data_IF_033652337807
#
_entry.id   IF_033652337807
#
_cell.length_a   1.000
_cell.length_b   1.000
_cell.length_c   1.000
_cell.angle_alpha   90.00
_cell.angle_beta   90.00
_cell.angle_gamma   90.00
#
_symmetry.space_group_name_H-M   'P 1'
#
loop_
_entity.id
_entity.type
_entity.pdbx_description
1 polymer ?
#
# COMPACT_ATOMS: atom_id res chain seq x y z
N UNK A 1 -32.74 -88.26 55.62
CA UNK A 1 -30.76 -88.49 56.38
C UNK A 1 -30.06 -87.35 55.25
N UNK A 2 -29.50 -86.67 55.56
CA UNK A 2 -28.20 -85.88 54.77
C UNK A 2 -28.31 -84.91 53.71
N UNK A 3 -28.01 -84.16 53.38
CA UNK A 3 -27.50 -83.01 52.13
C UNK A 3 -28.83 -83.01 50.90
N UNK A 4 -28.55 -81.74 50.33
CA UNK A 4 -27.75 -80.67 49.92
C UNK A 4 -28.27 -79.67 49.34
N UNK A 5 -27.65 -78.49 49.16
CA UNK A 5 -27.88 -77.11 48.71
C UNK A 5 -28.35 -76.69 47.22
N UNK A 6 -29.05 -75.81 47.28
CA UNK A 6 -29.00 -74.87 45.95
C UNK A 6 -30.56 -73.87 46.12
N UNK A 7 -29.73 -72.85 46.33
CA UNK A 7 -30.46 -71.22 45.65
C UNK A 7 -31.71 -71.41 44.93
N UNK A 8 -32.30 -70.55 45.19
CA UNK A 8 -32.80 -68.99 44.28
C UNK A 8 -33.57 -68.03 44.66
N UNK A 9 -33.12 -66.87 44.72
CA UNK A 9 -33.76 -65.68 44.74
C UNK A 9 -35.27 -65.35 44.09
N UNK A 10 -36.61 -64.89 44.33
CA UNK A 10 -36.52 -63.37 44.36
C UNK A 10 -37.49 -62.71 45.02
N UNK A 11 -37.38 -61.25 45.33
CA UNK A 11 -38.45 -60.47 45.08
C UNK A 11 -38.04 -59.10 45.94
N UNK A 12 -38.23 -57.97 45.67
CA UNK A 12 -38.41 -56.80 46.54
C UNK A 12 -39.84 -56.03 46.94
N UNK A 13 -40.05 -54.70 46.40
CA UNK A 13 -38.88 -53.13 47.05
C UNK A 13 -39.08 -52.83 48.31
N UNK A 14 -38.87 -51.72 49.03
CA UNK A 14 -39.15 -50.47 48.53
C UNK A 14 -37.93 -49.34 49.80
N UNK A 15 -37.14 -48.66 49.07
CA UNK A 15 -36.79 -47.44 49.79
C UNK A 15 -36.78 -46.24 50.44
N UNK A 16 -35.66 -45.56 50.42
CA UNK A 16 -35.66 -44.62 51.27
C UNK A 16 -34.95 -44.92 53.05
N UNK A 17 -34.11 -44.08 53.28
CA UNK A 17 -33.35 -42.48 53.27
C UNK A 17 -31.53 -42.17 53.22
N UNK A 18 -31.25 -41.57 52.33
CA UNK A 18 -29.91 -40.97 52.03
C UNK A 18 -29.15 -40.27 53.15
N UNK A 19 -27.91 -40.61 53.64
CA UNK A 19 -27.36 -39.78 54.34
C UNK A 19 -26.53 -38.56 53.45
N UNK A 20 -26.86 -37.28 53.52
CA UNK A 20 -26.36 -36.58 52.39
C UNK A 20 -25.16 -36.15 52.12
N UNK A 21 -25.46 -35.91 50.75
CA UNK A 21 -23.85 -35.55 49.66
C UNK A 21 -22.63 -34.29 51.27
N UNK A 22 -23.16 -34.04 51.85
CA UNK A 22 -22.93 -32.96 52.87
C UNK A 22 -21.95 -34.08 53.69
N UNK A 23 -22.23 -34.93 54.01
CA UNK A 23 -21.54 -35.63 55.10
C UNK A 23 -20.30 -36.47 54.45
N UNK A 24 -20.51 -37.07 52.99
CA UNK A 24 -19.45 -37.25 52.48
C UNK A 24 -18.71 -36.20 51.32
N UNK A 25 -18.95 -35.10 51.36
CA UNK A 25 -17.84 -33.79 50.99
C UNK A 25 -17.24 -33.51 52.62
N UNK A 26 -17.71 -33.15 53.42
CA UNK A 26 -16.77 -33.12 54.82
C UNK A 26 -15.85 -34.53 55.02
N UNK A 27 -16.52 -35.66 54.96
CA UNK A 27 -15.11 -36.58 55.30
C UNK A 27 -14.22 -36.82 54.44
N UNK A 28 -14.49 -36.31 52.74
CA UNK A 28 -13.87 -36.31 51.81
C UNK A 28 -12.49 -34.84 51.70
N UNK A 29 -12.59 -33.85 52.77
CA UNK A 29 -12.72 -32.45 52.93
C UNK A 29 -11.10 -33.16 54.34
N UNK A 30 -11.74 -33.49 55.60
CA UNK A 30 -11.40 -33.86 56.41
C UNK A 30 -10.07 -34.78 56.12
N UNK A 31 -9.91 -35.82 54.63
CA UNK A 31 -8.52 -36.64 54.22
C UNK A 31 -7.79 -36.02 53.30
N UNK A 32 -8.61 -34.81 52.60
CA UNK A 32 -7.55 -33.65 52.35
C UNK A 32 -6.65 -32.45 52.64
N UNK A 33 -7.30 -32.56 54.37
CA UNK A 33 -6.49 -31.71 54.98
C UNK A 33 -5.65 -32.49 55.78
N UNK A 34 -5.42 -33.63 55.65
CA UNK A 34 -4.05 -34.06 56.44
C UNK A 34 -3.15 -34.75 55.37
N UNK A 35 -2.68 -34.37 54.04
CA UNK A 35 -1.87 -34.22 53.56
C UNK A 35 -1.57 -32.95 52.70
N UNK A 36 -1.02 -32.41 53.75
CA UNK A 36 -0.15 -31.06 53.49
C UNK A 36 1.16 -31.21 52.54
N UNK A 37 1.16 -31.44 51.36
CA UNK A 37 2.35 -31.56 50.98
C UNK A 37 2.08 -30.28 50.04
N UNK A 38 2.57 -29.21 51.04
CA UNK A 38 2.74 -27.80 50.25
C UNK A 38 3.59 -28.13 48.86
N UNK A 39 3.05 -27.50 47.48
CA UNK A 39 3.78 -27.52 46.69
C UNK A 39 5.21 -26.62 47.10
N UNK A 40 6.00 -27.00 47.12
CA UNK A 40 7.35 -26.16 47.11
C UNK A 40 7.43 -25.01 46.04
N UNK A 41 6.89 -23.99 45.99
CA UNK A 41 7.01 -23.01 45.33
C UNK A 41 8.27 -22.63 45.27
N UNK A 42 9.22 -22.59 44.00
CA UNK A 42 10.28 -22.33 43.63
C UNK A 42 10.54 -20.58 44.63
N UNK A 43 11.75 -20.94 45.42
CA UNK A 43 11.96 -19.78 46.49
C UNK A 43 12.49 -18.29 44.91
N UNK A 44 11.31 -17.59 45.01
CA UNK A 44 11.35 -16.21 44.30
C UNK A 44 12.69 -15.68 44.28
N UNK A 45 12.76 -15.49 45.87
CA UNK A 45 14.68 -15.05 46.56
C UNK A 45 15.51 -15.86 46.16
N UNK A 46 15.60 -16.41 45.59
CA UNK A 46 16.94 -17.73 45.43
C UNK A 46 17.02 -17.15 43.86
N UNK A 47 15.98 -16.48 43.03
CA UNK A 47 16.33 -16.15 41.60
C UNK A 47 16.94 -15.08 41.66
N UNK A 48 18.38 -15.10 41.55
CA UNK A 48 18.90 -13.85 41.09
C UNK A 48 18.95 -13.37 40.15
N UNK A 49 18.05 -12.35 40.08
CA UNK A 49 18.12 -11.65 38.90
C UNK A 49 19.21 -10.99 38.34
N UNK A 50 20.23 -10.83 37.51
CA UNK A 50 21.64 -10.81 37.40
C UNK A 50 21.20 -8.86 37.32
N UNK A 51 21.66 -7.80 37.89
CA UNK A 51 21.48 -7.15 37.82
C UNK A 51 22.52 -6.56 37.15
N UNK A 52 22.47 -5.89 35.85
CA UNK A 52 23.52 -5.44 34.96
C UNK A 52 23.79 -4.03 35.12
N UNK A 53 25.19 -3.47 35.37
CA UNK A 53 25.52 -2.48 36.15
C UNK A 53 25.05 -1.59 34.93
N UNK A 54 24.96 -0.60 35.25
CA UNK A 54 25.02 0.70 34.80
C UNK A 54 26.06 1.14 33.40
N UNK A 55 27.32 1.09 33.90
CA UNK A 55 28.75 0.59 33.12
C UNK A 55 28.31 -0.58 31.99
N UNK A 56 27.77 -1.53 32.33
CA UNK A 56 28.00 -2.88 30.98
C UNK A 56 26.60 -2.34 30.51
N UNK A 57 25.27 -1.69 30.66
CA UNK A 57 24.59 -0.74 30.19
C UNK A 57 25.02 0.23 28.95
N UNK A 58 25.44 0.81 29.41
CA UNK A 58 26.55 2.10 28.68
C UNK A 58 27.27 1.53 27.51
N UNK A 59 28.26 0.10 27.86
CA UNK A 59 28.86 -0.44 27.30
C UNK A 59 28.19 -1.20 26.10
N UNK A 60 27.29 -1.85 26.23
CA UNK A 60 26.41 -2.44 25.33
C UNK A 60 25.86 -1.32 24.66
N UNK A 61 25.36 -0.14 24.84
CA UNK A 61 24.95 0.76 23.90
C UNK A 61 26.18 1.30 23.32
N UNK A 62 26.97 1.64 23.49
CA UNK A 62 28.35 2.02 23.10
C UNK A 62 28.72 0.41 21.84
N UNK A 63 28.83 -0.62 22.12
CA UNK A 63 29.15 -1.60 21.32
C UNK A 63 27.87 -1.55 20.18
N UNK A 64 27.23 -1.57 20.75
CA UNK A 64 25.42 -1.16 19.81
C UNK A 64 25.58 -0.27 18.41
N UNK A 65 25.97 0.97 19.17
CA UNK A 65 26.07 1.70 18.37
C UNK A 65 27.18 1.78 17.17
N UNK A 66 28.62 1.46 17.74
CA UNK A 66 29.46 0.80 16.49
C UNK A 66 28.97 -0.13 15.75
N UNK A 67 28.41 -0.88 16.17
CA UNK A 67 27.65 -2.02 15.03
C UNK A 67 26.97 -1.71 14.01
N UNK A 68 25.85 -0.58 14.30
CA UNK A 68 24.97 0.21 13.89
C UNK A 68 25.99 1.21 12.64
N UNK A 69 26.77 1.68 13.18
CA UNK A 69 27.71 2.51 12.35
C UNK A 69 28.66 2.07 11.34
N UNK A 70 29.08 0.62 11.40
CA UNK A 70 29.91 -0.29 10.72
C UNK A 70 28.56 -0.45 9.96
N UNK A 71 27.42 -1.30 10.22
CA UNK A 71 26.66 -1.80 9.14
C UNK A 71 26.28 -0.75 8.18
N UNK A 72 25.99 0.65 8.60
CA UNK A 72 25.42 1.66 7.44
C UNK A 72 26.72 2.16 6.32
N UNK A 73 27.81 1.99 6.79
CA UNK A 73 29.25 2.12 6.18
C UNK A 73 28.80 0.88 4.91
N UNK A 74 29.14 -0.58 5.60
CA UNK A 74 29.02 -1.83 4.97
C UNK A 74 27.67 -1.56 3.99
N UNK A 75 26.73 -0.87 4.54
CA UNK A 75 25.68 -0.89 3.54
C UNK A 75 26.16 -0.33 2.52
N UNK A 76 26.54 1.30 2.64
CA UNK A 76 26.99 2.31 1.38
C UNK A 76 27.87 1.42 0.55
N UNK A 77 28.76 1.09 0.67
CA UNK A 77 29.76 0.43 0.25
C UNK A 77 29.31 -0.66 -0.90
N UNK A 78 28.08 -1.82 -0.52
CA UNK A 78 27.35 -2.97 -1.18
C UNK A 78 27.00 -1.94 -2.18
N UNK A 79 26.40 -0.73 -1.86
CA UNK A 79 25.22 -0.05 -3.22
C UNK A 79 26.44 0.01 -4.18
N UNK A 80 27.25 1.00 -3.68
CA UNK A 80 28.61 1.12 -4.62
C UNK A 80 29.25 -0.07 -5.74
N UNK A 81 29.28 -1.30 -4.69
CA UNK A 81 29.74 -2.30 -5.42
C UNK A 81 28.33 -2.61 -6.47
N UNK A 82 27.09 -2.92 -6.18
CA UNK A 82 26.19 -3.01 -6.96
C UNK A 82 26.04 -2.59 -8.24
N UNK A 83 25.87 -1.17 -7.27
CA UNK A 83 26.21 0.23 -8.97
C UNK A 83 26.81 -0.29 -9.53
N UNK A 84 28.21 -0.59 -9.56
CA UNK A 84 29.48 -0.85 -10.49
C UNK A 84 29.56 -2.14 -11.28
N UNK A 85 28.73 -3.01 -10.41
CA UNK A 85 29.05 -4.27 -11.30
C UNK A 85 27.52 -4.35 -12.11
N UNK A 86 26.50 -3.80 -11.55
CA UNK A 86 25.60 -2.67 -13.02
C UNK A 86 25.88 -2.18 -14.22
N UNK A 87 26.79 -1.03 -13.99
CA UNK A 87 27.41 -0.27 -14.65
C UNK A 87 28.35 -1.14 -15.77
N UNK A 88 29.19 -2.48 -15.23
CA UNK A 88 30.10 -3.52 -16.19
C UNK A 88 28.94 -3.93 -17.36
N UNK A 89 27.64 -4.70 -16.34
CA UNK A 89 26.67 -5.37 -16.98
C UNK A 89 26.50 -4.88 -18.04
N UNK A 90 25.84 -3.86 -18.30
CA UNK A 90 25.04 -2.78 -18.97
C UNK A 90 25.79 -2.75 -20.60
N UNK A 91 27.46 -3.06 -20.19
CA UNK A 91 27.87 -2.73 -21.94
C UNK A 91 27.22 -4.47 -21.82
N UNK A 92 27.42 -5.38 -21.56
CA UNK A 92 26.85 -6.63 -22.24
C UNK A 92 25.24 -6.44 -22.65
N UNK A 93 24.35 -5.63 -21.88
CA UNK A 93 22.87 -5.30 -22.18
C UNK A 93 22.53 -5.01 -23.13
N UNK A 94 23.90 -3.89 -23.73
CA UNK A 94 24.19 -2.87 -25.08
C UNK A 94 24.69 -3.66 -26.33
N UNK A 95 25.09 -4.65 -26.58
CA UNK A 95 26.03 -5.57 -27.41
C UNK A 95 27.04 -5.27 -27.35
N UNK A 96 27.52 -4.79 -26.45
CA UNK A 96 29.45 -4.63 -26.09
C UNK A 96 29.85 -5.99 -25.54
N UNK A 97 30.94 -6.44 -26.01
CA UNK A 97 32.14 -7.03 -25.25
C UNK A 97 32.78 -6.89 -24.61
N UNK A 98 32.52 -7.62 -23.02
CA UNK A 98 33.24 -7.46 -21.87
C UNK A 98 34.88 -7.45 -22.32
N UNK A 99 35.86 -6.35 -21.37
CA UNK A 99 37.24 -6.79 -21.94
C UNK A 99 37.66 -7.71 -20.86
N UNK A 100 38.89 -8.25 -20.69
CA UNK A 100 39.89 -9.31 -19.53
C UNK A 100 39.73 -8.55 -18.27
N UNK A 101 40.09 -7.02 -18.18
CA UNK A 101 39.98 -6.03 -17.52
C UNK A 101 38.30 -6.05 -15.99
N UNK A 102 37.37 -6.34 -17.16
CA UNK A 102 36.29 -5.95 -16.71
C UNK A 102 35.34 -7.21 -16.05
N UNK A 103 36.08 -8.46 -16.34
CA UNK A 103 35.28 -10.07 -16.14
C UNK A 103 36.23 -9.75 -14.99
N UNK A 104 37.93 -9.29 -14.45
CA UNK A 104 38.71 -9.39 -13.31
C UNK A 104 37.82 -8.57 -12.36
N UNK A 105 37.34 -7.32 -12.86
CA UNK A 105 36.96 -6.60 -11.81
C UNK A 105 35.31 -7.01 -11.01
N UNK A 106 34.60 -7.69 -12.12
CA UNK A 106 33.51 -8.09 -11.63
C UNK A 106 33.76 -9.81 -10.38
N UNK A 107 34.83 -10.39 -10.61
CA UNK A 107 35.08 -11.17 -9.56
C UNK A 107 35.54 -10.80 -8.78
N UNK A 108 36.43 -9.41 -8.56
CA UNK A 108 36.90 -8.99 -7.23
C UNK A 108 35.69 -8.35 -6.73
N UNK A 109 34.94 -7.89 -7.23
CA UNK A 109 33.72 -6.84 -6.41
C UNK A 109 33.09 -7.81 -6.25
N UNK A 110 32.51 -9.53 -6.68
CA UNK A 110 31.81 -10.08 -6.03
C UNK A 110 32.46 -11.03 -4.64
N UNK A 111 33.28 -11.06 -4.87
CA UNK A 111 34.27 -11.31 -3.18
C UNK A 111 34.26 -10.83 -2.32
N UNK A 112 34.54 -8.91 -3.04
CA UNK A 112 33.88 -8.35 -1.97
C UNK A 112 32.89 -7.95 -1.18
N UNK A 113 31.86 -8.08 -1.81
CA UNK A 113 30.26 -8.47 -1.45
C UNK A 113 30.35 -8.99 -0.51
N UNK A 114 31.11 -10.83 -1.29
CA UNK A 114 30.47 -11.48 -0.13
C UNK A 114 31.57 -11.44 0.81
N UNK A 115 32.45 -11.14 1.27
CA UNK A 115 33.33 -10.82 2.59
C UNK A 115 32.33 -9.52 3.08
N UNK A 116 31.65 -8.75 2.72
CA UNK A 116 31.01 -7.69 3.48
C UNK A 116 29.75 -8.45 4.01
N UNK A 117 28.92 -9.03 3.39
CA UNK A 117 27.79 -9.75 3.77
C UNK A 117 28.00 -10.92 4.39
N UNK A 118 28.84 -11.82 4.64
CA UNK A 118 29.85 -12.62 5.68
C UNK A 118 29.86 -12.52 6.97
N UNK A 119 30.50 -11.21 7.11
CA UNK A 119 31.26 -10.77 8.62
C UNK A 119 30.20 -10.18 9.54
N UNK A 120 30.92 -10.57 11.01
CA UNK A 120 30.79 -10.36 11.95
C UNK A 120 28.92 -11.54 12.18
N UNK A 121 28.84 -11.35 13.94
CA UNK A 121 27.32 -12.10 14.10
C UNK A 121 26.09 -11.51 13.44
N UNK A 122 25.11 -12.65 14.16
CA UNK A 122 23.43 -12.55 13.70
C UNK A 122 23.17 -11.12 14.27
N UNK A 123 23.60 -10.21 15.42
CA UNK A 123 23.20 -8.91 15.57
C UNK A 123 23.66 -7.70 14.57
N UNK A 124 24.81 -8.35 14.22
CA UNK A 124 25.85 -7.18 12.87
C UNK A 124 25.08 -7.28 11.58
N UNK A 125 24.64 -9.04 11.67
CA UNK A 125 24.09 -9.02 10.15
C UNK A 125 22.23 -8.70 10.04
N UNK A 126 21.89 -8.33 11.02
CA UNK A 126 20.16 -8.02 11.09
C UNK A 126 20.58 -6.64 10.81
N UNK A 127 21.18 -5.80 11.82
CA UNK A 127 21.69 -4.48 11.14
C UNK A 127 22.39 -3.80 9.79
N UNK A 128 22.75 -4.63 9.54
CA UNK A 128 23.47 -4.31 7.80
C UNK A 128 22.37 -4.84 7.23
N UNK A 129 21.65 -6.13 7.19
CA UNK A 129 20.72 -5.96 6.21
C UNK A 129 19.33 -4.88 6.09
N UNK A 130 19.20 -4.19 7.57
CA UNK A 130 18.42 -3.09 7.68
C UNK A 130 19.01 -1.77 7.13
N UNK A 131 20.09 -1.18 7.55
CA UNK A 131 21.21 -0.44 6.88
C UNK A 131 21.05 -0.95 5.23
N UNK A 132 21.40 -1.54 4.18
CA UNK A 132 21.22 -2.26 3.47
C UNK A 132 19.95 -1.61 2.52
N UNK A 133 19.16 -2.25 3.21
CA UNK A 133 17.46 -1.38 2.43
C UNK A 133 17.23 -0.12 2.80
N UNK A 134 17.59 0.54 4.08
CA UNK A 134 17.72 1.75 3.78
C UNK A 134 18.30 2.67 2.49
N UNK A 135 19.54 1.80 2.38
CA UNK A 135 20.32 2.36 0.83
C UNK A 135 20.19 2.05 -0.40
N UNK A 136 19.06 1.21 -0.22
CA UNK A 136 18.29 0.47 -1.57
C UNK A 136 17.29 1.49 -2.12
N UNK A 137 16.28 2.13 -0.88
CA UNK A 137 15.55 3.29 -1.10
C UNK A 137 16.13 4.20 -1.46
N UNK A 138 16.74 4.21 -0.78
CA UNK A 138 17.53 5.82 -1.38
C UNK A 138 18.64 5.97 -2.75
N UNK A 139 19.03 4.91 -3.28
CA UNK A 139 19.60 4.61 -4.88
C UNK A 139 18.83 4.08 -5.53
N UNK A 140 17.43 3.63 -4.79
CA UNK A 140 16.61 2.84 -6.21
C UNK A 140 15.99 4.49 -7.37
N UNK A 141 15.41 3.85 -8.07
CA UNK A 141 14.75 4.49 -9.31
C UNK A 141 13.29 4.64 -8.76
N UNK A 142 12.72 5.96 -8.75
CA UNK A 142 11.71 6.47 -8.41
C UNK A 142 10.81 6.17 -9.17
N UNK A 143 9.86 4.57 -8.98
CA UNK A 143 9.05 4.41 -10.18
C UNK A 143 7.62 4.03 -8.63
N UNK A 144 6.80 3.65 -8.90
CA UNK A 144 5.28 3.33 -8.39
C UNK A 144 5.61 1.58 -8.00
N UNK A 145 6.44 1.05 -8.73
CA UNK A 145 6.66 -0.39 -8.51
C UNK A 145 7.56 -0.56 -7.69
N UNK A 146 8.33 0.13 -7.70
CA UNK A 146 9.65 0.07 -6.67
C UNK A 146 9.00 0.98 -5.12
N UNK A 147 8.49 1.43 -5.06
CA UNK A 147 7.80 2.41 -3.77
C UNK A 147 6.91 1.08 -3.29
N UNK A 148 6.10 0.55 -4.07
CA UNK A 148 5.09 -1.10 -3.37
C UNK A 148 5.93 -1.80 -3.34
N UNK A 149 7.18 -2.68 -3.64
CA UNK A 149 7.77 -3.54 -3.46
C UNK A 149 8.85 -2.89 -2.63
N UNK A 150 8.61 -1.79 -1.95
CA UNK A 150 9.64 -1.01 -0.75
C UNK A 150 8.79 -1.27 0.64
N UNK A 151 7.68 -0.65 0.38
CA UNK A 151 6.22 -1.20 1.24
C UNK A 151 6.05 -2.48 1.88
N UNK A 152 6.06 -3.46 1.12
CA UNK A 152 5.63 -4.56 0.90
C UNK A 152 7.00 -5.05 1.49
N UNK A 153 8.12 -5.39 1.38
CA UNK A 153 9.13 -5.34 2.13
C UNK A 153 9.20 -4.98 3.78
N UNK A 154 9.36 -3.41 3.85
CA UNK A 154 9.20 -2.96 4.66
C UNK A 154 7.96 -3.64 6.06
N UNK A 155 6.94 -4.12 5.70
CA UNK A 155 6.06 -4.52 5.83
C UNK A 155 6.20 -6.45 6.35
N UNK A 156 7.18 -6.87 5.67
CA UNK A 156 7.51 -8.82 5.53
C UNK A 156 8.34 -8.71 6.83
N UNK A 157 9.21 -7.52 7.07
CA UNK A 157 10.53 -7.24 7.86
C UNK A 157 10.06 -6.67 9.45
N UNK A 158 8.40 -6.36 9.77
CA UNK A 158 7.57 -6.11 10.72
C UNK A 158 7.72 -4.79 11.43
N UNK A 159 8.40 -3.64 10.06
CA UNK A 159 8.57 -1.99 10.37
C UNK A 159 7.31 -0.87 10.13
N UNK A 160 6.29 -1.77 9.34
CA UNK A 160 4.64 -1.25 8.79
C UNK A 160 4.08 -2.23 8.86
N UNK A 161 2.26 -1.73 8.77
CA UNK A 161 1.84 -2.85 8.93
C UNK A 161 0.52 -2.04 8.31
N UNK A 162 -0.35 -2.79 7.29
CA UNK A 162 -2.00 -2.00 7.22
C UNK A 162 -2.62 -2.16 8.31
N UNK A 163 -3.91 -1.01 8.95
CA UNK A 163 -4.41 -0.99 9.56
C UNK A 163 -6.04 -1.83 9.72
N UNK A 164 -6.05 -2.04 10.97
CA UNK A 164 -7.46 -3.33 11.01
C UNK A 164 -8.57 -2.34 10.64
N UNK A 165 -9.87 -2.83 10.33
CA UNK A 165 -10.84 -2.65 10.01
C UNK A 165 -11.79 -1.21 10.89
N UNK A 166 -11.24 -2.25 12.08
CA UNK A 166 -11.93 -1.33 13.51
C UNK A 166 -11.20 -0.03 13.70
N UNK A 167 -9.80 0.08 13.65
CA UNK A 167 -8.67 1.42 13.22
C UNK A 167 -8.89 2.34 12.52
N UNK A 168 -9.36 1.30 10.87
CA UNK A 168 -10.23 2.34 10.19
C UNK A 168 -10.98 3.51 10.52
N UNK A 169 -11.85 2.48 11.28
CA UNK A 169 -13.28 2.95 11.56
C UNK A 169 -13.29 4.31 12.53
N UNK A 170 -11.85 3.77 13.50
CA UNK A 170 -11.95 4.93 14.80
C UNK A 170 -10.87 6.23 14.22
N UNK A 171 -9.86 6.34 12.83
CA UNK A 171 -9.46 6.94 12.10
C UNK A 171 -10.22 8.03 11.71
N UNK A 172 -11.65 7.33 10.86
CA UNK A 172 -12.45 8.06 10.02
C UNK A 172 -13.44 8.92 11.15
N UNK A 173 -13.75 8.21 12.46
CA UNK A 173 -14.42 9.03 13.33
C UNK A 173 -13.89 10.04 13.76
N UNK A 174 -12.34 9.86 14.08
CA UNK A 174 -11.53 10.95 14.58
C UNK A 174 -11.14 12.25 13.58
N UNK A 175 -11.88 12.54 12.31
CA UNK A 175 -11.70 13.64 11.26
C UNK A 175 -10.46 12.85 10.26
N UNK A 176 -10.25 11.67 10.48
CA UNK A 176 -8.91 11.09 9.57
C UNK A 176 -7.71 11.37 10.34
N UNK A 177 -7.71 11.36 11.72
CA UNK A 177 -6.50 11.72 12.12
C UNK A 177 -5.55 10.15 12.45
N UNK A 178 -4.78 10.06 11.91
CA UNK A 178 -3.64 8.67 11.82
C UNK A 178 -2.72 9.29 12.97
N UNK A 179 -2.01 8.02 13.58
CA UNK A 179 -0.85 8.35 14.32
C UNK A 179 0.67 8.74 13.38
N UNK A 180 1.37 9.17 14.31
CA UNK A 180 2.51 10.13 14.02
C UNK A 180 3.51 8.84 12.67
N UNK A 181 4.18 9.00 11.94
CA UNK A 181 4.86 8.29 11.47
C UNK A 181 4.15 7.21 9.84
N UNK A 182 3.17 7.49 9.95
CA UNK A 182 1.94 6.41 9.27
C UNK A 182 2.32 7.52 7.81
N UNK A 183 2.66 6.29 6.63
CA UNK A 183 2.89 6.35 5.20
C UNK A 183 1.28 6.52 4.60
N UNK A 184 0.69 7.19 3.78
CA UNK A 184 0.47 6.68 2.60
C UNK A 184 0.51 7.21 1.21
N UNK A 185 0.18 5.89 0.85
CA UNK A 185 0.54 5.40 -1.28
C UNK A 185 -0.49 4.32 -1.48
N UNK A 186 -0.72 4.39 -2.46
CA UNK A 186 -1.67 3.81 -3.35
C UNK A 186 -3.38 3.54 -2.92
N UNK A 187 -3.71 4.66 -1.79
CA UNK A 187 -5.01 4.35 -1.21
C UNK A 187 -4.68 3.61 -0.15
N UNK A 188 -3.81 3.74 0.60
CA UNK A 188 -3.60 2.20 1.35
C UNK A 188 -2.44 3.39 2.44
N UNK A 189 -2.94 3.03 3.96
CA UNK A 189 -2.25 3.31 5.06
C UNK A 189 -1.11 2.64 5.52
N UNK A 190 -0.27 2.72 5.62
CA UNK A 190 1.30 2.32 6.64
C UNK A 190 1.73 2.22 7.76
N UNK A 191 0.74 2.26 8.91
CA UNK A 191 1.28 2.47 10.36
C UNK A 191 2.37 1.72 10.71
N UNK A 192 3.39 2.38 11.50
CA UNK A 192 4.39 1.94 12.11
C UNK A 192 4.17 1.29 13.03
N UNK A 193 4.78 0.21 13.26
CA UNK A 193 4.98 -0.65 14.31
C UNK A 193 5.92 -0.29 15.30
N UNK A 194 7.02 0.44 15.05
CA UNK A 194 8.24 0.71 15.95
C UNK A 194 8.27 1.71 16.10
N UNK A 195 9.24 2.52 17.46
CA UNK A 195 9.29 3.89 17.46
C UNK A 195 10.76 3.82 17.88
N UNK A 196 11.42 4.60 17.44
CA UNK A 196 12.70 5.49 18.04
C UNK A 196 13.86 5.43 16.61
N UNK A 197 14.93 5.93 16.66
CA UNK A 197 15.66 6.80 15.37
C UNK A 197 16.22 5.51 13.89
N UNK A 198 16.14 4.05 14.20
CA UNK A 198 16.22 3.59 13.08
C UNK A 198 14.93 3.68 12.17
N UNK A 199 13.85 3.58 13.13
CA UNK A 199 12.46 3.52 12.61
C UNK A 199 12.06 5.24 11.56
N UNK A 200 12.57 5.77 12.52
CA UNK A 200 12.37 7.36 11.68
C UNK A 200 13.14 7.51 10.54
N UNK A 201 14.52 7.04 10.65
CA UNK A 201 15.01 6.99 9.22
C UNK A 201 14.53 6.38 8.31
N UNK A 202 14.14 4.83 8.40
CA UNK A 202 13.21 4.56 6.93
C UNK A 202 11.67 5.18 6.85
N UNK A 203 11.08 5.95 8.03
CA UNK A 203 9.91 6.46 7.43
C UNK A 203 10.40 7.60 6.48
N UNK A 204 11.34 8.33 7.00
CA UNK A 204 12.01 9.75 6.01
C UNK A 204 12.31 9.21 4.61
N UNK A 205 13.47 8.34 4.90
CA UNK A 205 13.22 7.97 3.04
C UNK A 205 12.30 7.68 2.89
N UNK A 206 11.53 6.40 2.91
CA UNK A 206 10.37 6.04 2.51
C UNK A 206 9.37 7.45 1.83
N UNK A 207 9.08 8.42 2.88
CA UNK A 207 8.50 9.61 2.53
C UNK A 207 9.16 10.25 1.49
N UNK A 208 10.55 10.22 1.41
CA UNK A 208 11.07 11.38 0.52
C UNK A 208 11.02 10.50 -1.18
N UNK A 209 11.09 9.01 -0.84
CA UNK A 209 10.94 8.46 -2.34
C UNK A 209 9.24 7.96 -2.75
N UNK A 210 8.10 8.19 -1.66
CA UNK A 210 7.12 8.70 -1.83
C UNK A 210 6.82 9.41 -2.77
N UNK A 211 7.59 10.96 -2.01
CA UNK A 211 7.21 12.16 -2.43
C UNK A 211 7.57 11.67 -4.20
N UNK A 212 8.88 11.68 -4.31
CA UNK A 212 9.80 11.37 -5.51
C UNK A 212 8.51 11.16 -6.61
N UNK A 213 8.44 9.73 -6.43
CA UNK A 213 7.28 9.01 -7.14
C UNK A 213 5.91 9.76 -7.58
N UNK A 214 5.14 10.26 -6.42
CA UNK A 214 4.19 11.10 -6.75
C UNK A 214 4.57 12.54 -7.81
N UNK A 215 5.86 13.09 -7.64
CA UNK A 215 6.39 14.13 -8.73
C UNK A 215 6.79 13.89 -9.95
N UNK A 216 7.12 12.74 -10.08
CA UNK A 216 7.41 11.92 -11.48
C UNK A 216 6.08 11.72 -11.94
N UNK A 217 5.34 10.63 -11.33
CA UNK A 217 4.18 11.14 -12.20
C UNK A 217 3.06 11.87 -12.17
N UNK A 218 2.96 13.29 -11.48
CA UNK A 218 2.56 14.16 -12.09
C UNK A 218 3.17 15.18 -12.45
N UNK A 219 4.71 14.98 -12.81
CA UNK A 219 4.98 15.48 -14.14
C UNK A 219 4.96 14.88 -15.13
N UNK A 220 4.61 13.39 -15.75
CA UNK A 220 4.11 12.40 -16.67
C UNK A 220 2.54 12.84 -17.44
N UNK A 221 1.74 13.41 -16.26
CA UNK A 221 0.05 13.42 -16.04
C UNK A 221 0.40 14.68 -16.54
N UNK A 222 1.04 15.94 -16.26
CA UNK A 222 0.85 16.85 -16.96
C UNK A 222 1.43 17.13 -18.12
N UNK A 223 2.97 16.39 -18.70
CA UNK A 223 3.09 16.72 -20.22
C UNK A 223 1.75 15.84 -20.74
N UNK A 224 1.38 14.59 -20.18
CA UNK A 224 -0.06 14.48 -21.54
C UNK A 224 -0.93 14.93 -21.20
N UNK A 225 -1.29 15.85 -20.24
CA UNK A 225 -2.54 16.81 -20.39
C UNK A 225 -1.67 17.98 -21.71
N UNK A 226 -0.32 18.64 -21.37
CA UNK A 226 -0.47 19.18 -22.20
C UNK A 226 -0.15 18.61 -23.93
N UNK A 227 0.37 17.70 -23.61
CA UNK A 227 0.29 16.65 -25.25
C UNK A 227 -1.23 17.31 -25.43
N UNK A 228 -1.96 16.24 -24.87
CA UNK A 228 -4.18 16.67 -25.27
C UNK A 228 -3.80 17.81 -25.82
N UNK A 229 -3.81 18.56 -25.16
CA UNK A 229 -4.29 20.69 -24.77
C UNK A 229 -3.38 21.07 -26.37
N UNK A 230 -2.45 20.65 -26.99
CA UNK A 230 -1.98 20.64 -28.32
C UNK A 230 -2.65 19.89 -29.51
N UNK A 231 -2.95 18.96 -28.98
CA UNK A 231 -3.82 18.10 -30.01
C UNK A 231 -4.88 17.91 -31.60
N UNK A 232 -5.55 19.47 -30.57
CA UNK A 232 -6.96 19.30 -30.91
C UNK A 232 -7.87 21.16 -30.96
N UNK A 233 -8.64 21.23 -31.18
CA UNK A 233 -8.94 22.45 -31.48
C UNK A 233 -9.90 22.60 -30.11
N UNK A 234 -9.73 24.22 -29.51
CA UNK A 234 -9.72 24.80 -28.48
C UNK A 234 -10.77 25.69 -28.31
N UNK A 235 -11.56 25.71 -29.36
CA UNK A 235 -13.14 26.37 -29.84
C UNK A 235 -14.15 25.53 -29.99
N UNK A 236 -14.78 25.34 -28.34
CA UNK A 236 -15.89 24.65 -28.05
C UNK A 236 -17.07 24.82 -28.52
N UNK A 237 -17.12 26.05 -29.63
CA UNK A 237 -18.14 27.19 -30.06
C UNK A 237 -18.46 26.18 -31.40
N UNK A 238 -17.02 25.80 -31.86
CA UNK A 238 -17.41 24.62 -32.83
C UNK A 238 -17.68 23.67 -32.69
N UNK A 239 -17.36 22.87 -31.49
CA UNK A 239 -17.99 21.65 -31.07
C UNK A 239 -19.60 21.39 -30.94
N UNK A 240 -19.92 22.60 -30.48
CA UNK A 240 -21.51 22.52 -30.22
C UNK A 240 -22.13 23.21 -31.31
N UNK A 241 -21.75 24.03 -32.37
CA UNK A 241 -21.86 23.93 -33.60
C UNK A 241 -22.55 22.59 -34.83
N UNK A 242 -21.78 21.64 -34.13
CA UNK A 242 -21.73 20.42 -34.85
C UNK A 242 -20.63 20.19 -35.97
N UNK A 243 -19.69 21.17 -35.70
CA UNK A 243 -18.58 21.24 -37.11
C UNK A 243 -17.86 19.88 -36.72
N UNK A 244 -17.79 19.08 -37.85
CA UNK A 244 -16.75 17.87 -37.57
C UNK A 244 -15.50 17.95 -37.60
N UNK A 245 -14.43 17.52 -36.49
CA UNK A 245 -13.73 18.09 -35.83
C UNK A 245 -13.11 16.79 -34.63
N UNK A 246 -11.43 17.70 -33.89
CA UNK A 246 -11.35 16.86 -32.86
C UNK A 246 -10.93 17.82 -31.93
N UNK A 247 -11.83 18.14 -30.49
CA UNK A 247 -11.71 19.23 -29.29
C UNK A 247 -11.04 18.88 -28.45
N UNK A 248 -10.72 19.74 -28.06
CA UNK A 248 -9.83 19.43 -27.00
C UNK A 248 -11.02 19.94 -25.35
N UNK A 249 -11.15 19.26 -24.73
CA UNK A 249 -11.77 19.84 -23.44
C UNK A 249 -10.62 19.83 -22.55
N UNK A 250 -10.75 21.05 -21.73
CA UNK A 250 -9.81 22.06 -20.66
C UNK A 250 -10.67 22.15 -19.42
N UNK A 251 -10.37 21.41 -18.50
CA UNK A 251 -10.47 21.33 -17.42
C UNK A 251 -9.31 21.74 -16.23
N UNK A 252 -8.71 23.22 -16.12
CA UNK A 252 -7.79 23.71 -15.16
C UNK A 252 -7.71 23.56 -13.76
N UNK A 253 -6.54 23.39 -13.18
CA UNK A 253 -6.67 23.26 -11.89
C UNK A 253 -7.04 24.54 -11.17
N UNK A 254 -8.15 24.68 -10.36
CA UNK A 254 -8.40 25.52 -9.72
C UNK A 254 -9.25 24.91 -8.59
N UNK A 255 -9.01 25.96 -7.45
CA UNK A 255 -9.32 25.96 -6.04
C UNK A 255 -10.69 26.80 -5.65
N UNK A 256 -11.55 26.44 -5.02
CA UNK A 256 -12.86 26.79 -4.72
C UNK A 256 -13.08 26.62 -3.39
N UNK A 257 -13.24 27.49 -2.56
CA UNK A 257 -13.80 27.15 -1.13
C UNK A 257 -12.98 26.00 -0.32
N UNK A 258 -11.55 25.84 -0.26
CA UNK A 258 -10.74 25.00 0.05
C UNK A 258 -10.93 23.43 -0.38
N UNK A 259 -11.82 23.72 -1.52
CA UNK A 259 -11.61 22.38 -2.63
C UNK A 259 -11.13 22.31 -3.69
N UNK A 260 -9.78 21.80 -3.62
CA UNK A 260 -8.60 21.58 -5.15
C UNK A 260 -9.30 20.27 -6.10
N UNK A 261 -9.51 21.00 -7.21
CA UNK A 261 -9.93 20.37 -7.99
C UNK A 261 -8.48 20.29 -9.45
N UNK A 262 -7.78 18.99 -9.42
CA UNK A 262 -6.97 18.90 -10.15
C UNK A 262 -7.22 19.15 -11.76
N UNK A 263 -6.25 19.45 -12.23
CA UNK A 263 -6.11 19.71 -14.00
C UNK A 263 -6.58 18.21 -15.01
N UNK A 264 -7.20 18.39 -15.55
CA UNK A 264 -7.64 17.60 -16.73
C UNK A 264 -7.59 17.63 -17.72
N UNK A 265 -7.37 17.03 -19.30
CA UNK A 265 -7.71 17.22 -20.67
C UNK A 265 -8.37 15.99 -21.02
N UNK A 266 -9.32 16.49 -22.31
CA UNK A 266 -9.52 15.61 -23.08
C UNK A 266 -9.64 15.86 -24.31
N UNK A 267 -9.47 14.80 -25.03
CA UNK A 267 -9.61 14.67 -26.54
C UNK A 267 -11.31 14.23 -27.26
N UNK A 268 -12.27 15.04 -27.40
CA UNK A 268 -13.30 14.27 -28.32
C UNK A 268 -13.54 14.76 -29.66
N UNK A 269 -13.87 13.95 -30.82
CA UNK A 269 -14.41 13.75 -32.15
C UNK A 269 -15.55 14.05 -32.23
N UNK A 270 -15.89 15.08 -32.73
CA UNK A 270 -17.09 15.35 -33.61
C UNK A 270 -17.34 14.81 -35.42
N UNK A 271 -18.13 13.38 -34.71
CA UNK A 271 -18.00 12.74 -36.38
C UNK A 271 -19.86 12.72 -36.55
N UNK A 272 -19.84 12.52 -37.99
CA UNK A 272 -21.22 12.03 -38.68
C UNK A 272 -21.10 10.32 -38.60
N UNK A 273 -22.26 9.98 -37.66
CA UNK A 273 -22.36 8.44 -37.68
C UNK A 273 -23.80 7.97 -38.52
N UNK A 274 -24.27 7.46 -39.87
CA UNK A 274 -24.77 6.40 -39.85
C UNK A 274 -25.77 5.77 -39.13
N UNK A 275 -26.66 6.36 -39.35
CA UNK A 275 -27.97 5.24 -38.34
C UNK A 275 -29.08 4.83 -39.42
N UNK A 276 -28.96 3.33 -39.52
CA UNK A 276 -30.09 2.62 -39.76
C UNK A 276 -30.54 2.87 -41.49
N UNK A 277 -31.18 2.82 -41.93
CA UNK A 277 -31.56 2.89 -43.25
C UNK A 277 -31.40 4.18 -43.63
N UNK A 278 -30.48 5.12 -43.71
CA UNK A 278 -30.49 6.31 -44.51
C UNK A 278 -29.77 7.61 -43.49
N UNK A 279 -30.76 7.45 -42.41
CA UNK A 279 -30.47 8.50 -41.48
C UNK A 279 -28.79 9.07 -40.78
N UNK A 280 -28.54 9.97 -41.12
CA UNK A 280 -27.22 10.90 -40.25
C UNK A 280 -26.98 11.13 -39.08
N UNK A 281 -26.38 11.24 -37.99
CA UNK A 281 -26.83 12.45 -36.97
C UNK A 281 -24.89 11.87 -36.42
N UNK A 282 -25.11 13.58 -35.80
CA UNK A 282 -24.09 14.25 -35.54
C UNK A 282 -23.83 13.41 -34.04
N UNK A 283 -22.71 13.07 -33.59
CA UNK A 283 -22.37 12.33 -32.65
C UNK A 283 -20.63 13.14 -31.72
N UNK A 284 -20.71 13.09 -30.52
CA UNK A 284 -19.49 13.07 -30.09
C UNK A 284 -18.98 12.27 -29.33
N UNK A 285 -18.04 11.94 -29.76
CA UNK A 285 -17.17 10.30 -29.64
C UNK A 285 -15.99 10.79 -28.53
N UNK A 286 -15.75 9.70 -27.69
CA UNK A 286 -14.00 9.70 -26.84
C UNK A 286 -13.28 9.35 -27.14
N UNK A 287 -12.41 10.18 -27.68
CA UNK A 287 -10.74 9.86 -27.57
C UNK A 287 -10.06 9.31 -26.83
N UNK A 288 -9.51 10.74 -26.03
CA UNK A 288 -8.41 10.12 -24.83
C UNK A 288 -8.84 11.29 -23.93
N UNK A 289 -8.43 10.52 -22.57
CA UNK A 289 -8.69 11.61 -21.69
C UNK A 289 -6.98 11.69 -20.55
N UNK A 290 -6.59 12.72 -19.94
CA UNK A 290 -5.74 12.65 -18.56
C UNK A 290 -6.46 13.24 -17.90
N UNK A 291 -5.43 13.15 -16.68
CA UNK A 291 -5.58 14.59 -14.97
C UNK A 291 -7.02 13.82 -14.77
N UNK A 292 -7.73 14.72 -13.96
CA UNK A 292 -9.45 14.62 -13.78
C UNK A 292 -9.79 13.99 -14.79
N UNK A 293 -9.85 13.95 -16.01
CA UNK A 293 -10.29 13.54 -17.51
C UNK A 293 -10.00 11.95 -17.67
N UNK A 294 -9.29 11.12 -16.78
CA UNK A 294 -9.08 10.57 -17.72
C UNK A 294 -9.84 9.00 -17.25
N UNK A 295 -10.49 8.80 -16.56
CA UNK A 295 -11.58 8.15 -16.70
C UNK A 295 -12.53 8.20 -17.81
N UNK A 296 -12.34 8.75 -18.73
CA UNK A 296 -12.73 8.80 -20.35
C UNK A 296 -12.50 7.82 -20.84
N UNK A 297 -10.78 7.35 -20.95
CA UNK A 297 -10.08 5.96 -21.32
C UNK A 297 -10.86 4.62 -21.10
N UNK A 298 -11.44 5.07 -20.14
CA UNK A 298 -12.47 3.83 -19.85
C UNK A 298 -13.63 3.31 -20.61
N UNK A 299 -14.20 4.51 -21.02
CA UNK A 299 -14.95 4.42 -22.37
C UNK A 299 -14.79 5.23 -23.59
N UNK A 300 -13.28 4.70 -24.26
CA UNK A 300 -12.97 5.21 -25.18
C UNK A 300 -13.40 4.76 -26.42
N UNK A 301 -13.96 5.85 -27.33
CA UNK A 301 -14.93 4.99 -28.86
C UNK A 301 -16.19 4.67 -28.57
N UNK A 302 -16.84 4.99 -26.89
CA UNK A 302 -18.38 5.70 -26.70
C UNK A 302 -18.26 6.76 -27.18
N UNK A 303 -20.00 7.41 -27.04
CA UNK A 303 -20.27 8.10 -27.80
C UNK A 303 -21.55 8.51 -27.22
N UNK A 304 -21.51 9.99 -27.30
CA UNK A 304 -23.19 10.47 -27.15
C UNK A 304 -23.61 11.51 -28.66
N UNK A 305 -25.14 11.41 -29.15
CA UNK A 305 -25.68 12.42 -29.23
C UNK A 305 -25.24 13.82 -28.97
N UNK A 306 -24.67 14.47 -30.32
CA UNK A 306 -25.14 16.20 -30.24
C UNK A 306 -26.07 16.45 -30.10
N UNK A 307 -27.54 16.07 -29.85
CA UNK A 307 -28.75 16.50 -29.32
C UNK A 307 -28.38 16.59 -28.19
N UNK A 308 -28.39 15.10 -27.68
CA UNK A 308 -28.18 15.01 -26.47
C UNK A 308 -27.14 16.47 -25.09
N UNK A 309 -25.96 16.66 -25.53
CA UNK A 309 -25.26 17.79 -25.54
C UNK A 309 -26.12 19.13 -25.44
N UNK A 310 -26.44 19.48 -26.44
CA UNK A 310 -27.38 20.66 -26.72
C UNK A 310 -28.30 20.99 -25.76
N UNK A 311 -29.51 19.64 -25.35
CA UNK A 311 -30.52 20.05 -24.68
C UNK A 311 -29.73 19.67 -23.10
N UNK A 312 -28.42 19.69 -22.80
CA UNK A 312 -27.99 19.17 -21.41
C UNK A 312 -29.01 17.92 -20.49
N UNK A 313 -29.12 16.96 -21.86
CA UNK A 313 -29.68 16.21 -21.32
C UNK A 313 -29.52 14.90 -22.13
N UNK A 314 -29.71 13.61 -21.24
CA UNK A 314 -29.23 12.15 -22.06
C UNK A 314 -30.85 11.53 -22.72
N UNK A 315 -30.17 10.83 -23.73
CA UNK A 315 -31.39 10.44 -24.23
C UNK A 315 -32.14 9.74 -23.65
N UNK A 316 -33.67 9.64 -23.57
CA UNK A 316 -34.81 9.10 -22.77
C UNK A 316 -34.54 7.08 -22.54
N UNK A 317 -33.85 6.57 -23.78
CA UNK A 317 -33.74 5.14 -24.12
C UNK A 317 -32.97 4.73 -22.98
N UNK A 318 -31.49 5.56 -22.89
CA UNK A 318 -30.53 4.95 -22.41
C UNK A 318 -30.60 4.42 -21.00
N UNK A 319 -30.31 3.16 -20.43
CA UNK A 319 -30.31 2.53 -19.29
C UNK A 319 -28.94 2.50 -18.88
N UNK A 320 -29.06 2.52 -16.69
CA UNK A 320 -27.69 1.40 -16.14
C UNK A 320 -26.61 2.69 -16.86
N UNK A 321 -25.94 1.54 -16.33
CA UNK A 321 -24.43 2.33 -17.16
C UNK A 321 -23.92 3.46 -17.60
N UNK A 322 -24.85 3.45 -18.87
CA UNK A 322 -25.06 4.13 -20.42
C UNK A 322 -25.63 5.52 -19.99
N UNK A 323 -26.79 5.41 -19.11
CA UNK A 323 -27.24 6.78 -18.93
C UNK A 323 -25.99 7.69 -18.05
N UNK A 324 -25.55 6.95 -16.91
CA UNK A 324 -25.00 7.63 -15.72
C UNK A 324 -23.37 7.93 -16.85
N UNK A 325 -22.73 7.16 -17.58
CA UNK A 325 -22.15 7.90 -18.23
C UNK A 325 -22.18 9.13 -19.24
N UNK A 326 -23.32 8.71 -20.02
CA UNK A 326 -24.37 9.74 -20.74
C UNK A 326 -23.85 11.45 -20.10
N UNK A 327 -24.63 10.89 -18.70
CA UNK A 327 -24.66 12.10 -17.68
C UNK A 327 -23.67 12.91 -17.58
N UNK A 328 -23.00 12.06 -16.99
CA UNK A 328 -21.58 12.46 -16.81
C UNK A 328 -20.50 13.25 -17.57
N UNK A 329 -20.68 12.77 -18.88
CA UNK A 329 -20.10 13.25 -19.96
C UNK A 329 -20.42 14.71 -20.43
N UNK A 330 -21.68 14.95 -20.72
CA UNK A 330 -22.36 15.57 -20.59
C UNK A 330 -22.30 16.92 -19.91
N UNK A 331 -22.19 16.99 -18.37
CA UNK A 331 -21.64 17.62 -17.68
C UNK A 331 -20.52 18.12 -17.70
N UNK A 332 -19.70 17.08 -18.04
CA UNK A 332 -17.77 17.30 -17.96
C UNK A 332 -18.00 18.35 -19.73
N UNK A 333 -18.35 18.37 -20.79
CA UNK A 333 -18.77 19.03 -21.96
C UNK A 333 -19.03 20.47 -22.00
N UNK A 334 -19.87 20.32 -21.09
CA UNK A 334 -20.42 21.61 -20.37
C UNK A 334 -19.98 22.66 -19.44
N UNK A 335 -19.18 22.07 -18.55
CA UNK A 335 -18.25 22.37 -17.88
C UNK A 335 -16.89 22.94 -18.44
N UNK A 336 -16.60 21.83 -19.52
CA UNK A 336 -15.49 22.62 -20.25
C UNK A 336 -15.68 23.79 -21.08
N UNK A 337 -16.84 24.02 -21.68
CA UNK A 337 -17.27 25.51 -22.77
C UNK A 337 -17.57 26.27 -21.48
N UNK A 338 -17.96 26.06 -20.08
CA UNK A 338 -17.83 27.05 -19.48
C UNK A 338 -16.58 27.60 -19.03
N UNK A 339 -15.49 26.73 -18.87
CA UNK A 339 -14.06 27.35 -18.88
C UNK A 339 -13.64 27.70 -19.91
N UNK A 340 -13.65 27.46 -20.90
CA UNK A 340 -13.15 28.21 -22.13
C UNK A 340 -13.30 29.71 -21.81
N UNK A 341 -14.75 30.10 -22.19
CA UNK A 341 -15.83 31.22 -22.01
C UNK A 341 -14.92 32.15 -21.01
N UNK A 342 -14.84 31.43 -19.65
CA UNK A 342 -13.97 32.89 -18.84
C UNK A 342 -12.68 33.03 -18.98
N UNK A 343 -11.78 31.90 -19.73
CA UNK A 343 -10.46 31.91 -20.05
C UNK A 343 -10.22 33.36 -21.04
N UNK A 344 -11.12 33.02 -21.70
CA UNK A 344 -11.45 34.20 -23.35
C UNK A 344 -11.95 35.06 -22.50
N UNK A 345 -12.50 35.97 -21.32
CA UNK A 345 -13.04 36.68 -21.02
C UNK A 345 -12.26 37.53 -19.64
N UNK A 346 -11.00 36.96 -19.63
CA UNK A 346 -10.15 37.38 -18.55
C UNK A 346 -8.80 37.72 -18.89
#
# INVERSE_FOLDING_TARGET
MNASTASTDPQGPTKKLTAPLAQQFELALAKRSKEKVKPVLPDLDAIQVAVVSDDDIEEQIKEARGRSAYAQKAAQKIIMIRARQLQINLVKERGGMLTSSDVAELKKLKAEEEKILGAGDEELQKSLRFALFIEEIRSGVASAENALAFLARAVEIGRFREPTDAEKQAFRVADNKYPSGTLFYAKKAYLSVHTGAPQRALEAELRKFIGAVKKNDGKAEQAEIDHILQSGEADLGNMRKGIVGTYVLNLPHREVKGKVFRAGAALVAVEQKKIGKGGEMTIIKIGKGAGTLAWMNEHKGTWISLSSFRRDASDKNLAGELLVFSDKFIRVLSAAVVAGRRATAA
#
